data_IF_722043944272
#
_entry.id   IF_722043944272
#
_cell.length_a   1.000
_cell.length_b   1.000
_cell.length_c   1.000
_cell.angle_alpha   90.00
_cell.angle_beta   90.00
_cell.angle_gamma   90.00
#
_symmetry.space_group_name_H-M   'P 1'
#
loop_
_entity.id
_entity.type
_entity.pdbx_description
1 polymer ?
#
# COMPACT_ATOMS: atom_id res chain seq x y z
N UNK A 1 -0.28 10.26 -10.78
CA UNK A 1 0.01 10.42 -9.70
C UNK A 1 1.22 10.22 -9.53
N UNK A 2 2.29 9.35 -10.06
CA UNK A 2 3.91 8.85 -9.45
C UNK A 2 4.24 10.48 -8.91
N UNK A 3 4.67 11.49 -9.32
CA UNK A 3 5.12 12.73 -9.23
C UNK A 3 4.10 13.33 -7.84
N UNK A 4 2.80 13.22 -7.36
CA UNK A 4 2.44 13.21 -5.87
C UNK A 4 2.76 12.18 -5.13
N UNK A 5 3.01 11.00 -5.32
CA UNK A 5 2.38 10.06 -4.18
C UNK A 5 4.13 10.42 -3.49
N UNK A 6 5.26 10.69 -4.48
CA UNK A 6 6.32 11.19 -3.20
C UNK A 6 6.25 12.34 -2.08
N UNK A 7 5.50 13.44 -2.16
CA UNK A 7 5.33 14.21 -0.67
C UNK A 7 4.19 13.78 0.00
N UNK A 8 3.17 13.04 -0.37
CA UNK A 8 2.33 12.10 0.33
C UNK A 8 3.00 11.12 1.14
N UNK A 9 4.15 10.17 0.49
CA UNK A 9 4.69 9.25 1.01
C UNK A 9 5.80 9.73 2.26
N UNK A 10 6.58 10.83 1.52
CA UNK A 10 7.34 11.49 2.78
C UNK A 10 6.07 12.57 4.41
N UNK A 11 5.44 13.02 3.52
CA UNK A 11 4.29 13.23 4.56
C UNK A 11 3.58 12.40 5.69
N UNK A 12 4.42 11.30 5.70
CA UNK A 12 4.17 9.99 6.48
C UNK A 12 4.54 9.79 7.61
N UNK A 13 6.05 10.01 8.09
CA UNK A 13 6.81 10.10 8.65
C UNK A 13 6.31 11.09 9.98
N UNK A 14 6.34 12.66 9.79
CA UNK A 14 5.97 13.60 10.45
C UNK A 14 4.73 13.50 10.95
N UNK A 15 3.63 12.63 10.62
CA UNK A 15 2.32 12.51 10.81
C UNK A 15 2.36 11.02 11.53
N UNK A 16 3.43 10.02 11.58
CA UNK A 16 3.43 9.13 12.51
C UNK A 16 3.96 9.96 13.99
N UNK A 17 4.57 10.50 13.88
CA UNK A 17 5.20 10.90 15.15
C UNK A 17 4.58 11.94 15.72
N UNK A 18 3.69 12.39 14.61
CA UNK A 18 2.66 13.25 15.80
C UNK A 18 1.14 11.84 16.16
N UNK A 19 1.10 11.00 16.24
CA UNK A 19 -0.30 10.28 16.61
C UNK A 19 0.17 8.77 17.48
N UNK A 20 1.85 8.41 16.83
CA UNK A 20 1.99 6.93 17.68
C UNK A 20 2.11 6.70 19.14
N UNK A 21 2.09 7.67 19.92
CA UNK A 21 1.78 7.82 21.35
C UNK A 21 0.15 8.14 21.65
N UNK A 22 -0.29 7.68 20.95
CA UNK A 22 -1.64 8.11 21.29
C UNK A 22 -2.87 7.28 21.23
N UNK A 23 -3.81 6.46 22.79
CA UNK A 23 -3.92 5.41 22.93
C UNK A 23 -4.92 4.72 22.11
N UNK A 24 -5.01 3.59 21.87
CA UNK A 24 -6.04 3.14 20.39
C UNK A 24 -5.09 3.03 19.74
N UNK A 25 -3.26 3.56 19.41
CA UNK A 25 -2.78 3.44 17.63
C UNK A 25 -2.20 2.39 17.69
N UNK A 26 -1.67 1.71 17.17
CA UNK A 26 -0.62 1.03 17.28
C UNK A 26 0.50 0.80 16.15
N UNK A 27 1.76 1.06 17.18
CA UNK A 27 2.99 1.91 16.15
C UNK A 27 3.75 0.24 15.25
N UNK A 28 3.45 -0.89 15.85
CA UNK A 28 3.62 -2.27 14.83
C UNK A 28 2.29 -1.88 13.69
N UNK A 29 1.72 -1.42 13.34
CA UNK A 29 0.67 -1.59 12.35
C UNK A 29 0.69 -0.17 11.37
N UNK A 30 1.53 0.54 11.58
CA UNK A 30 2.06 1.80 11.52
C UNK A 30 3.57 1.48 10.92
N UNK A 31 4.35 0.89 11.27
CA UNK A 31 5.24 0.47 10.57
C UNK A 31 5.45 -0.57 9.28
N UNK A 32 3.93 -1.50 9.35
CA UNK A 32 3.63 -2.40 8.16
C UNK A 32 2.86 -1.19 7.32
N UNK A 33 2.37 -0.96 7.48
CA UNK A 33 1.54 0.37 6.81
C UNK A 33 2.67 1.25 6.11
N UNK A 34 4.00 1.91 6.47
CA UNK A 34 5.26 2.50 6.08
C UNK A 34 5.91 1.53 5.19
N UNK A 35 6.15 0.30 5.42
CA UNK A 35 6.68 -1.09 5.01
C UNK A 35 6.26 -0.91 3.23
N UNK A 36 4.73 -1.24 3.52
CA UNK A 36 4.51 -1.75 2.12
C UNK A 36 3.85 -0.60 1.11
N UNK A 37 3.82 1.05 2.12
CA UNK A 37 3.44 2.30 1.63
C UNK A 37 5.06 2.09 0.92
N UNK A 38 6.55 2.14 1.05
CA UNK A 38 7.43 2.14 0.54
C UNK A 38 7.38 1.31 -0.62
N UNK A 39 7.22 0.18 -0.48
CA UNK A 39 6.94 -1.09 -1.75
C UNK A 39 5.81 -0.30 -2.44
N UNK A 40 4.75 0.40 -2.65
CA UNK A 40 3.71 0.83 -3.37
C UNK A 40 4.00 2.04 -3.56
N UNK A 41 5.30 2.94 -3.30
CA UNK A 41 5.75 4.05 -4.37
C UNK A 41 6.25 3.66 -5.12
N UNK A 42 6.96 2.44 -4.94
CA UNK A 42 8.03 2.17 -5.84
C UNK A 42 7.59 1.68 -7.27
N UNK A 43 6.01 0.71 -6.88
CA UNK A 43 5.25 0.17 -8.23
C UNK A 43 4.90 1.87 -8.66
N UNK A 44 4.21 2.66 -7.47
CA UNK A 44 3.14 3.93 -8.64
C UNK A 44 4.79 4.79 -9.49
N UNK A 45 5.81 4.48 -9.14
CA UNK A 45 6.60 5.35 -9.47
C UNK A 45 7.20 4.55 -11.34
N UNK A 46 7.40 3.39 -10.81
CA UNK A 46 7.63 2.47 -12.07
C UNK A 46 6.63 2.74 -13.27
N UNK A 47 4.92 2.93 -12.60
CA UNK A 47 4.82 2.75 -13.96
C UNK A 47 3.99 4.40 -14.04
N UNK A 48 4.63 5.35 -13.63
CA UNK A 48 4.75 6.20 -14.16
C UNK A 48 5.89 6.54 -15.02
N UNK A 49 6.97 5.92 -14.52
CA UNK A 49 8.24 5.66 -16.31
C UNK A 49 8.10 5.09 -16.96
N UNK A 50 6.89 3.73 -17.14
CA UNK A 50 6.07 2.88 -18.25
C UNK A 50 5.08 4.23 -18.50
N UNK A 51 4.45 5.19 -18.07
CA UNK A 51 3.68 5.78 -18.49
C UNK A 51 4.50 6.86 -19.75
N UNK A 52 5.85 7.39 -19.20
CA UNK A 52 6.62 8.45 -19.68
C UNK A 52 7.01 7.43 -21.29
N UNK A 53 7.81 6.01 -21.19
CA UNK A 53 7.93 5.14 -22.21
C UNK A 53 7.00 5.08 -23.32
N UNK A 54 5.94 4.75 -22.48
CA UNK A 54 4.41 4.50 -23.65
C UNK A 54 4.04 5.80 -24.12
N UNK A 55 4.11 7.21 -23.71
CA UNK A 55 4.34 8.11 -24.63
C UNK A 55 5.47 8.22 -25.66
N UNK A 56 6.18 8.22 -25.11
CA UNK A 56 7.44 8.24 -25.89
C UNK A 56 7.59 7.36 -27.25
N UNK A 57 7.34 6.23 -27.12
CA UNK A 57 6.69 5.19 -27.91
C UNK A 57 5.59 5.24 -29.09
N UNK A 58 4.54 5.72 -28.44
CA UNK A 58 3.35 6.14 -29.58
C UNK A 58 3.75 7.48 -29.93
N UNK A 59 4.71 8.48 -29.84
CA UNK A 59 5.41 9.47 -30.73
C UNK A 59 6.05 9.56 -31.83
N UNK A 60 6.14 8.13 -32.04
CA UNK A 60 7.25 6.90 -32.92
C UNK A 60 5.92 6.41 -33.66
N UNK A 61 4.85 5.66 -32.93
CA UNK A 61 4.33 4.59 -34.29
C UNK A 61 3.10 5.00 -32.96
N UNK A 62 2.24 4.83 -33.87
CA UNK A 62 1.08 5.40 -32.95
C UNK A 62 0.11 4.26 -32.58
N UNK A 63 0.77 2.83 -32.92
CA UNK A 63 0.54 1.67 -31.95
C UNK A 63 1.35 0.81 -31.12
N UNK A 64 0.92 1.08 -29.48
CA UNK A 64 1.71 0.25 -28.79
C UNK A 64 2.10 -1.22 -29.31
N UNK A 65 3.05 -1.92 -28.83
CA UNK A 65 2.95 -3.40 -28.68
C UNK A 65 2.38 -3.92 -27.60
N UNK A 66 1.44 -5.02 -27.82
CA UNK A 66 0.49 -5.97 -26.97
C UNK A 66 1.52 -6.56 -25.74
N UNK A 67 2.56 -6.66 -25.99
CA UNK A 67 3.92 -7.17 -24.90
C UNK A 67 3.90 -5.97 -23.92
N UNK A 68 3.96 -4.78 -24.21
CA UNK A 68 3.98 -3.50 -23.31
C UNK A 68 2.56 -3.09 -23.11
N UNK A 69 1.54 -3.49 -23.74
CA UNK A 69 0.26 -3.14 -22.76
C UNK A 69 0.33 -4.44 -21.60
N UNK A 70 0.80 -5.43 -22.07
CA UNK A 70 0.20 -6.44 -21.35
C UNK A 70 1.30 -6.83 -20.02
N UNK A 71 2.42 -6.34 -20.20
CA UNK A 71 3.53 -6.29 -18.84
C UNK A 71 3.33 -4.61 -18.30
N UNK A 72 2.22 -3.85 -19.01
CA UNK A 72 2.08 -2.71 -17.61
C UNK A 72 0.92 -3.10 -17.20
N UNK A 73 -0.13 -3.59 -17.83
CA UNK A 73 -1.03 -4.06 -17.14
C UNK A 73 -1.08 -5.30 -15.75
N UNK A 74 0.34 -5.45 -16.16
CA UNK A 74 0.10 -6.79 -14.96
C UNK A 74 1.21 -5.99 -13.82
N UNK A 75 2.20 -5.27 -14.00
CA UNK A 75 2.49 -4.33 -13.27
C UNK A 75 1.47 -3.22 -12.12
N UNK A 76 0.34 -3.03 -13.40
CA UNK A 76 -0.94 -2.04 -12.67
C UNK A 76 -1.44 -2.66 -11.95
N UNK A 77 -1.65 -3.99 -12.18
CA UNK A 77 -2.30 -4.98 -11.00
C UNK A 77 -1.68 -4.90 -10.06
N UNK A 78 -0.17 -5.79 -9.72
CA UNK A 78 0.20 -5.89 -8.70
C UNK A 78 0.56 -4.62 -7.80
N UNK A 79 0.70 -3.54 -8.76
CA UNK A 79 0.54 -2.12 -7.41
C UNK A 79 -0.36 -1.99 -6.96
N UNK A 80 -1.88 -2.10 -7.37
CA UNK A 80 -3.25 -1.88 -7.00
C UNK A 80 -3.08 -2.97 -5.82
N UNK A 81 -2.78 -4.07 -6.01
CA UNK A 81 -2.77 -4.94 -4.87
C UNK A 81 -2.14 -4.78 -3.58
N UNK A 82 -0.93 -3.81 -3.67
CA UNK A 82 -0.09 -3.74 -2.81
C UNK A 82 -0.53 -2.30 -2.07
N UNK A 83 -1.41 -1.17 -2.97
CA UNK A 83 -1.85 -0.01 -2.54
C UNK A 83 -3.08 -0.70 -1.46
N UNK A 84 -3.81 -1.66 -2.22
CA UNK A 84 -4.75 -1.80 -1.34
C UNK A 84 -4.65 -2.68 -0.02
N UNK A 85 -3.34 -3.44 -0.17
CA UNK A 85 -2.92 -3.85 0.93
C UNK A 85 -2.69 -2.46 2.21
N UNK A 86 -1.61 -1.86 1.78
CA UNK A 86 -1.26 -0.56 2.12
C UNK A 86 -2.15 -0.18 2.68
N UNK A 87 -3.60 0.16 2.45
CA UNK A 87 -4.94 1.04 2.52
C UNK A 87 -5.56 0.13 3.89
N UNK A 88 -5.67 -1.03 3.80
CA UNK A 88 -5.80 -2.06 5.18
C UNK A 88 -4.94 -2.04 5.72
N UNK A 89 -3.88 -1.53 5.96
CA UNK A 89 -2.94 -1.73 7.19
C UNK A 89 -3.09 -0.61 7.51
N UNK A 90 -3.62 0.63 7.11
CA UNK A 90 -3.67 2.14 7.75
C UNK A 90 -5.02 2.25 8.11
N UNK A 91 -5.87 1.57 7.57
CA UNK A 91 -7.11 1.43 8.25
C UNK A 91 -7.12 0.75 9.53
N UNK A 92 -6.49 -0.25 9.98
CA UNK A 92 -6.56 -0.92 11.13
C UNK A 92 -5.24 -0.36 12.69
N UNK A 93 -4.57 1.23 11.96
CA UNK A 93 -3.57 1.80 12.88
C UNK A 93 -5.11 2.44 13.84
N UNK A 94 -6.00 3.15 13.30
CA UNK A 94 -7.09 3.55 14.60
C UNK A 94 -8.29 2.87 14.65
N UNK A 95 -8.56 1.92 13.90
CA UNK A 95 -9.81 1.24 13.50
C UNK A 95 -9.32 -0.33 13.97
N UNK A 96 -9.64 -0.12 15.68
CA UNK A 96 -9.49 -1.20 16.23
C UNK A 96 -10.53 -2.36 15.87
N UNK A 97 -11.52 -2.39 15.40
CA UNK A 97 -12.95 -2.96 14.95
C UNK A 97 -12.84 -4.13 13.91
N UNK A 98 -11.69 -3.43 12.87
CA UNK A 98 -11.37 -4.42 11.90
C UNK A 98 -9.64 -4.81 11.68
N UNK A 99 -9.32 -5.01 12.75
CA UNK A 99 -8.30 -5.62 13.82
C UNK A 99 -8.03 -7.56 13.74
N UNK A 100 -8.16 -8.34 13.37
CA UNK A 100 -8.34 -9.40 13.22
C UNK A 100 -8.47 -9.89 14.97
N UNK A 101 -9.81 -10.03 15.34
CA UNK A 101 -9.79 -10.09 16.79
C UNK A 101 -9.08 -11.77 17.35
N UNK A 102 -7.56 -11.72 17.59
CA UNK A 102 -6.76 -12.69 18.02
C UNK A 102 -8.08 -13.64 18.93
N UNK A 103 -8.41 -15.27 18.16
CA UNK A 103 -8.77 -15.95 18.71
C UNK A 103 -8.70 -15.79 20.45
N UNK A 104 -10.58 -15.89 21.09
CA UNK A 104 -10.38 -15.07 22.78
C UNK A 104 -9.81 -16.62 23.31
N UNK A 105 -9.16 -16.48 24.26
CA UNK A 105 -8.98 -17.85 24.80
C UNK A 105 -9.36 -18.17 26.05
N UNK A 106 -10.64 -17.31 26.10
CA UNK A 106 -12.16 -17.71 26.80
C UNK A 106 -12.83 -19.20 26.82
N UNK A 107 -12.42 -19.50 25.38
CA UNK A 107 -13.61 -20.64 25.30
C UNK A 107 -12.56 -22.41 25.54
N UNK A 108 -10.95 -22.47 25.87
CA UNK A 108 -10.20 -23.26 26.26
C UNK A 108 -10.26 -23.68 28.01
N UNK A 109 -10.51 -22.87 28.77
CA UNK A 109 -10.65 -22.75 30.46
C UNK A 109 -11.67 -23.72 30.80
N UNK A 110 -12.81 -23.54 29.79
CA UNK A 110 -14.25 -24.67 30.18
C UNK A 110 -14.71 -25.67 29.88
N UNK A 111 -13.80 -26.28 28.99
CA UNK A 111 -13.69 -27.59 28.96
C UNK A 111 -13.08 -28.74 29.76
N UNK A 112 -12.55 -28.32 30.80
CA UNK A 112 -11.40 -29.15 32.23
C UNK A 112 -12.21 -29.11 33.33
N UNK A 113 -13.86 -28.64 33.79
CA UNK A 113 -14.44 -29.09 34.52
C UNK A 113 -15.60 -30.21 34.66
#
# INVERSE_FOLDING_TARGET
>A
MALLAVPVYLSGEPAEEAIEHLAGVSEALIEQHETWAAGALVGVEGLGVLGLIGLFLLRRNPVLPTRFLGTTAIVLIITTAVLAWTANLGGQIRHTEIRPSGSSPALAVADER
#
